data_IF_420305395160
#
_entry.id   IF_420305395160
#
_cell.length_a   1.000
_cell.length_b   1.000
_cell.length_c   1.000
_cell.angle_alpha   90.00
_cell.angle_beta   90.00
_cell.angle_gamma   90.00
#
_symmetry.space_group_name_H-M   'P 1'
#
loop_
_entity.id
_entity.type
_entity.pdbx_description
1 polymer ?
#
# COMPACT_ATOMS: atom_id res chain seq x y z
N UNK A 1 5.89 16.44 -42.61
CA UNK A 1 5.11 15.71 -41.70
C UNK A 1 4.83 17.73 -41.01
N UNK A 2 3.35 18.00 -40.49
CA UNK A 2 3.43 19.13 -40.20
C UNK A 2 3.70 19.70 -38.66
N UNK A 3 4.47 20.59 -38.50
CA UNK A 3 4.69 21.25 -36.82
C UNK A 3 3.52 21.18 -36.00
N UNK A 4 3.36 20.39 -35.16
CA UNK A 4 2.38 20.64 -34.27
C UNK A 4 2.87 22.08 -33.86
N UNK A 5 1.10 22.49 -33.46
CA UNK A 5 1.66 24.18 -32.34
C UNK A 5 1.78 23.84 -31.18
N UNK A 6 3.15 25.18 -31.16
CA UNK A 6 3.91 24.76 -29.51
C UNK A 6 2.28 25.48 -28.59
N UNK A 7 2.57 24.15 -27.48
CA UNK A 7 1.67 25.09 -26.55
C UNK A 7 1.51 26.12 -26.04
N UNK A 8 0.60 27.04 -25.73
CA UNK A 8 0.76 28.38 -24.94
C UNK A 8 0.37 27.84 -23.36
N UNK A 9 1.09 28.84 -22.41
CA UNK A 9 1.08 29.30 -20.95
C UNK A 9 -0.74 29.48 -20.78
N UNK A 10 -1.06 28.60 -19.84
CA UNK A 10 -2.46 28.76 -19.60
C UNK A 10 -2.77 29.93 -18.59
N UNK A 11 -2.01 30.55 -18.18
CA UNK A 11 -1.76 31.41 -17.15
C UNK A 11 -1.56 33.29 -18.18
N UNK A 12 -0.87 32.84 -19.34
CA UNK A 12 -0.27 34.04 -20.09
C UNK A 12 -0.50 33.69 -21.56
N UNK A 13 -1.76 33.92 -22.42
CA UNK A 13 -2.22 32.91 -23.39
C UNK A 13 -1.62 33.27 -24.40
N UNK A 14 -0.65 34.86 -24.27
CA UNK A 14 0.03 35.56 -25.53
C UNK A 14 1.65 34.86 -25.30
N UNK A 15 2.37 34.29 -24.44
CA UNK A 15 3.63 33.70 -23.64
C UNK A 15 3.55 32.33 -24.42
N UNK A 16 4.80 31.99 -25.30
CA UNK A 16 5.19 30.72 -25.58
C UNK A 16 5.61 30.30 -24.60
N UNK A 17 5.33 28.57 -24.36
CA UNK A 17 5.77 27.96 -23.50
C UNK A 17 7.03 27.55 -23.58
N UNK A 18 7.75 27.61 -22.90
CA UNK A 18 9.37 27.45 -22.85
C UNK A 18 9.35 25.52 -22.35
N UNK A 19 9.09 25.08 -21.12
CA UNK A 19 8.92 23.98 -20.61
C UNK A 19 7.80 23.97 -19.87
N UNK A 20 7.35 22.26 -19.90
CA UNK A 20 6.36 22.19 -19.04
C UNK A 20 6.84 21.67 -17.80
N UNK A 21 6.02 22.22 -16.59
CA UNK A 21 6.44 21.90 -15.19
C UNK A 21 6.68 20.38 -15.07
N UNK A 22 7.89 20.11 -14.64
CA UNK A 22 8.27 18.86 -14.14
C UNK A 22 7.00 18.19 -12.95
N UNK A 23 6.56 18.82 -12.52
CA UNK A 23 5.47 18.62 -11.47
C UNK A 23 4.00 18.11 -12.11
N UNK A 24 3.48 19.20 -12.69
CA UNK A 24 2.01 19.22 -13.33
C UNK A 24 2.10 18.86 -14.65
N UNK A 25 2.57 18.74 -15.30
CA UNK A 25 3.33 18.92 -16.74
C UNK A 25 2.34 20.15 -17.15
N UNK A 26 2.07 21.40 -16.78
CA UNK A 26 1.57 22.48 -17.19
C UNK A 26 2.88 23.22 -18.25
N UNK A 27 2.06 23.77 -19.60
CA UNK A 27 2.94 24.48 -20.14
C UNK A 27 3.37 26.23 -19.09
N UNK A 28 4.77 26.14 -19.10
CA UNK A 28 5.68 27.20 -18.20
C UNK A 28 6.24 28.28 -19.60
N UNK A 29 5.65 29.26 -19.30
CA UNK A 29 6.30 30.69 -19.71
C UNK A 29 7.59 31.24 -18.71
N UNK A 30 8.50 31.83 -19.08
CA UNK A 30 9.16 32.00 -18.41
C UNK A 30 9.01 33.17 -17.30
N UNK A 31 7.81 33.61 -17.43
CA UNK A 31 7.64 34.56 -16.01
C UNK A 31 6.81 33.20 -15.10
N UNK A 32 6.18 32.22 -15.43
CA UNK A 32 5.44 31.22 -14.49
C UNK A 32 6.60 30.09 -14.15
N UNK A 33 7.92 29.90 -15.17
CA UNK A 33 8.73 29.16 -14.46
C UNK A 33 9.76 29.64 -13.29
N UNK A 34 9.33 29.64 -12.22
CA UNK A 34 10.22 30.32 -11.05
C UNK A 34 10.74 30.08 -10.35
N UNK A 35 11.18 28.36 -10.45
CA UNK A 35 11.63 27.43 -8.92
C UNK A 35 12.33 26.30 -9.83
N UNK A 36 13.83 25.99 -9.27
CA UNK A 36 14.08 24.32 -9.74
C UNK A 36 14.46 23.89 -9.10
N UNK A 37 13.22 22.63 -9.21
CA UNK A 37 13.82 21.14 -8.18
C UNK A 37 14.44 20.49 -8.44
N UNK A 38 15.39 20.01 -7.68
CA UNK A 38 16.24 19.26 -8.11
C UNK A 38 16.85 19.50 -9.75
N UNK A 39 17.08 20.76 -10.27
CA UNK A 39 17.23 21.16 -11.42
C UNK A 39 16.61 20.87 -12.53
N UNK A 40 15.21 20.85 -11.93
CA UNK A 40 14.35 20.44 -12.93
C UNK A 40 13.06 21.77 -12.70
N UNK A 41 12.49 22.16 -13.65
CA UNK A 41 11.76 23.26 -14.01
C UNK A 41 10.32 23.09 -12.93
N UNK A 42 10.18 23.92 -12.12
CA UNK A 42 8.41 23.68 -11.55
C UNK A 42 7.91 25.12 -11.51
N UNK A 43 6.73 24.66 -11.49
CA UNK A 43 5.75 26.64 -11.11
C UNK A 43 5.45 26.74 -9.35
N UNK A 44 5.04 27.74 -9.44
CA UNK A 44 4.82 28.27 -7.98
C UNK A 44 4.49 27.52 -7.17
N UNK A 45 3.06 27.41 -7.86
CA UNK A 45 1.82 26.52 -7.64
C UNK A 45 1.93 25.14 -6.99
N UNK A 46 2.90 24.18 -7.89
CA UNK A 46 3.73 23.03 -7.40
C UNK A 46 4.34 23.34 -6.20
N UNK A 47 5.08 24.18 -5.81
CA UNK A 47 6.04 24.72 -4.90
C UNK A 47 5.15 25.11 -3.69
N UNK A 48 4.37 26.00 -3.63
CA UNK A 48 3.79 26.35 -2.63
C UNK A 48 3.05 24.95 -2.32
N UNK A 49 2.21 24.19 -2.73
CA UNK A 49 2.03 22.34 -2.29
C UNK A 49 2.69 22.10 -1.74
N UNK A 50 4.17 22.10 -2.30
CA UNK A 50 5.54 20.96 -1.47
C UNK A 50 5.56 21.94 -0.11
N UNK A 51 5.56 23.29 0.14
CA UNK A 51 5.17 23.71 1.27
C UNK A 51 4.28 23.71 2.11
N UNK A 52 2.92 23.58 1.80
CA UNK A 52 2.11 23.22 2.65
C UNK A 52 1.74 21.67 2.99
N UNK A 53 2.61 21.01 2.57
CA UNK A 53 2.50 19.99 3.25
C UNK A 53 3.71 19.82 4.72
N UNK A 54 2.61 20.18 5.81
CA UNK A 54 3.54 19.90 6.57
C UNK A 54 3.47 18.25 7.15
N UNK A 55 5.35 17.94 7.19
CA UNK A 55 5.53 16.52 7.23
C UNK A 55 4.69 15.77 8.70
N UNK A 56 4.45 16.31 10.00
CA UNK A 56 3.54 16.04 10.39
C UNK A 56 2.02 15.62 10.08
N UNK A 57 1.27 16.16 9.10
CA UNK A 57 0.17 15.70 8.76
C UNK A 57 -0.23 14.45 8.86
N UNK A 58 0.34 13.64 7.90
CA UNK A 58 0.14 11.96 8.00
C UNK A 58 0.82 11.51 9.03
N UNK A 59 2.14 11.53 9.99
CA UNK A 59 2.00 10.76 11.61
C UNK A 59 1.32 11.52 12.11
N UNK A 60 0.26 12.68 12.14
CA UNK A 60 -0.28 12.68 13.37
C UNK A 60 -1.80 12.33 12.97
N UNK A 61 -2.39 12.19 11.97
CA UNK A 61 -3.50 11.42 11.62
C UNK A 61 -3.45 10.17 12.02
N UNK A 62 -2.18 9.56 11.88
CA UNK A 62 -1.74 8.37 12.28
C UNK A 62 -2.05 7.91 13.22
N UNK A 63 -1.63 8.26 14.19
CA UNK A 63 -1.69 8.56 15.70
C UNK A 63 -2.78 8.82 16.18
N UNK A 64 -4.38 9.81 15.76
CA UNK A 64 -5.14 9.77 16.19
C UNK A 64 -6.18 8.69 15.92
N UNK A 65 -6.00 8.32 14.40
CA UNK A 65 -6.50 7.06 14.19
C UNK A 65 -6.04 5.68 15.29
N UNK A 66 -5.36 5.53 15.19
CA UNK A 66 -4.31 4.33 15.56
C UNK A 66 -4.95 4.39 17.55
N UNK A 67 -4.76 5.61 18.31
CA UNK A 67 -4.65 6.19 19.51
C UNK A 67 -6.56 5.99 19.56
N UNK A 68 -6.75 6.86 19.17
CA UNK A 68 -8.21 6.31 19.00
C UNK A 68 -9.07 4.96 19.55
N UNK A 69 -8.14 4.44 18.29
CA UNK A 69 -8.51 2.78 18.70
C UNK A 69 -7.74 2.13 19.92
N UNK A 70 -6.83 2.39 20.34
CA UNK A 70 -5.86 1.84 21.65
C UNK A 70 -6.60 1.94 22.31
N UNK A 71 -7.38 3.28 22.74
CA UNK A 71 -8.28 4.26 23.96
C UNK A 71 -9.64 2.84 23.73
N UNK A 72 -10.26 2.72 23.03
CA UNK A 72 -11.41 1.84 22.98
C UNK A 72 -11.34 0.49 23.23
N UNK A 73 -10.07 0.05 22.72
CA UNK A 73 -9.62 -1.15 23.23
C UNK A 73 -9.57 -1.66 24.47
N UNK A 74 -8.62 -0.71 25.06
CA UNK A 74 -8.07 -0.22 26.47
C UNK A 74 -9.45 0.09 27.51
N UNK A 75 -10.69 0.71 27.00
CA UNK A 75 -11.56 0.80 27.83
C UNK A 75 -12.60 -0.39 27.57
N UNK A 76 -12.77 -1.15 26.67
CA UNK A 76 -13.01 -2.24 26.72
C UNK A 76 -12.79 -3.50 27.47
N UNK A 77 -11.33 -3.93 27.62
CA UNK A 77 -10.65 -4.68 27.55
C UNK A 77 -9.90 -4.46 29.55
N UNK A 78 -10.22 -3.33 30.18
CA UNK A 78 -10.06 -2.42 31.40
C UNK A 78 -10.29 -4.05 32.64
N UNK A 79 -11.34 -4.63 32.41
CA UNK A 79 -12.02 -5.63 33.06
C UNK A 79 -10.63 -6.91 32.95
N UNK A 80 -9.60 -7.34 32.21
CA UNK A 80 -9.01 -8.35 32.13
C UNK A 80 -7.79 -7.92 32.69
N UNK A 81 -7.63 -8.50 33.14
CA UNK A 81 -5.59 -8.29 33.96
C UNK A 81 -4.82 -9.06 33.01
N UNK A 82 -4.05 -7.77 32.40
CA UNK A 82 -2.69 -7.17 31.81
C UNK A 82 -3.27 -6.56 30.19
N UNK A 83 -4.57 -6.35 29.74
CA UNK A 83 -5.38 -5.59 29.21
C UNK A 83 -4.31 -4.09 29.28
N UNK A 84 -3.88 -3.46 30.31
CA UNK A 84 -3.27 -2.54 30.53
C UNK A 84 -1.76 -2.13 30.03
N UNK A 85 -1.01 -3.38 30.15
CA UNK A 85 0.24 -3.23 29.87
C UNK A 85 0.16 -3.74 28.68
N UNK A 86 -0.40 -4.66 28.04
CA UNK A 86 -1.14 -4.79 26.28
C UNK A 86 -0.89 -3.56 25.91
N UNK A 87 -1.82 -2.94 26.37
CA UNK A 87 -2.29 -1.43 25.48
C UNK A 87 -1.02 -0.60 25.67
N UNK A 88 -0.37 -0.50 26.88
CA UNK A 88 0.99 0.59 27.36
C UNK A 88 2.04 -0.23 25.99
N UNK A 89 2.26 -1.56 25.49
CA UNK A 89 3.16 -1.78 24.82
C UNK A 89 2.51 -1.46 23.11
N UNK A 90 1.44 -1.47 22.85
CA UNK A 90 0.94 -0.99 21.81
C UNK A 90 0.76 0.19 21.44
N UNK A 91 0.71 0.94 22.91
CA UNK A 91 0.78 2.70 22.64
C UNK A 91 2.30 2.93 22.50
N UNK A 92 3.73 2.23 22.86
CA UNK A 92 4.78 2.41 22.73
C UNK A 92 4.93 2.35 21.70
N UNK A 93 4.64 0.67 20.82
CA UNK A 93 4.78 0.52 19.21
C UNK A 93 4.13 2.06 18.17
N UNK A 94 2.99 2.35 18.74
CA UNK A 94 2.54 3.43 17.79
C UNK A 94 3.15 4.70 17.98
N UNK A 95 3.46 4.88 19.09
CA UNK A 95 4.43 6.23 19.15
C UNK A 95 5.83 6.23 18.87
N UNK A 96 6.70 5.25 18.65
CA UNK A 96 7.63 4.77 18.00
C UNK A 96 7.72 4.83 16.48
N UNK A 97 6.40 3.97 15.87
CA UNK A 97 6.47 4.43 14.29
C UNK A 97 6.31 5.37 13.92
N UNK A 98 4.99 6.11 14.84
CA UNK A 98 4.90 7.68 14.56
C UNK A 98 5.96 8.58 14.77
N UNK A 99 6.73 8.19 15.57
CA UNK A 99 7.90 9.41 15.14
C UNK A 99 9.09 8.66 14.12
N UNK A 100 9.32 7.59 14.15
CA UNK A 100 9.88 6.76 12.90
C UNK A 100 9.47 7.45 11.31
N UNK A 101 8.09 7.38 11.35
CA UNK A 101 7.39 7.97 10.08
C UNK A 101 7.62 9.59 10.26
N UNK A 102 7.74 10.25 10.95
CA UNK A 102 8.06 11.79 10.97
C UNK A 102 9.13 12.12 10.95
N UNK A 103 10.20 11.59 11.44
CA UNK A 103 11.67 11.66 11.16
C UNK A 103 11.96 11.34 9.51
N UNK A 104 11.58 10.24 9.36
CA UNK A 104 11.79 9.95 7.54
C UNK A 104 11.05 11.50 6.78
N UNK A 105 9.64 11.36 7.30
CA UNK A 105 9.06 12.13 6.00
C UNK A 105 10.01 13.98 6.70
N UNK A 106 10.53 14.15 7.41
CA UNK A 106 11.41 15.49 7.75
C UNK A 106 12.89 14.97 6.64
N UNK A 107 13.66 13.87 6.86
CA UNK A 107 14.45 13.93 6.30
C UNK A 107 13.98 13.92 4.71
N UNK A 108 13.31 12.82 3.95
CA UNK A 108 12.71 13.02 2.54
C UNK A 108 12.17 15.05 2.20
N UNK A 109 12.00 15.82 2.87
CA UNK A 109 11.61 16.82 2.75
C UNK A 109 12.93 18.15 2.97
N UNK A 110 14.06 17.05 3.49
CA UNK A 110 14.94 18.13 3.73
C UNK A 110 16.27 17.98 2.59
N UNK A 111 15.62 17.10 1.43
CA UNK A 111 16.60 16.59 0.69
C UNK A 111 16.36 17.23 -0.88
N UNK A 112 15.55 18.00 -0.94
CA UNK A 112 15.06 18.65 -2.57
C UNK A 112 15.47 20.05 -2.09
N UNK A 113 16.61 20.07 -3.21
CA UNK A 113 17.20 21.62 -3.73
C UNK A 113 15.89 22.40 -4.47
N UNK A 114 14.91 23.35 -3.31
CA UNK A 114 14.81 24.20 -4.18
C UNK A 114 15.21 25.65 -4.57
N UNK A 115 15.75 25.75 -6.06
CA UNK A 115 16.13 27.14 -6.01
C UNK A 115 15.15 27.58 -7.10
N UNK A 116 15.20 29.15 -6.24
CA UNK A 116 14.26 30.43 -6.47
C UNK A 116 14.95 31.18 -8.11
N UNK A 117 14.94 30.92 -8.98
CA UNK A 117 15.04 30.90 -10.38
C UNK A 117 15.24 32.47 -10.16
N UNK A 118 15.82 33.63 -10.49
CA UNK A 118 16.39 35.34 -10.81
C UNK A 118 14.95 35.49 -11.80
N UNK A 119 14.22 36.19 -11.74
CA UNK A 119 13.42 36.68 -12.76
C UNK A 119 14.13 37.65 -13.24
N UNK A 120 14.56 37.42 -14.75
CA UNK A 120 14.83 38.27 -15.36
C UNK A 120 16.19 37.34 -16.89
N UNK A 121 17.12 36.37 -16.09
CA UNK A 121 17.91 35.80 -16.88
C UNK A 121 17.05 34.55 -18.08
N UNK A 122 17.01 35.56 -19.37
CA UNK A 122 16.55 35.00 -20.48
C UNK A 122 17.71 33.96 -21.24
N UNK A 123 17.49 32.56 -20.87
CA UNK A 123 18.82 31.71 -21.21
C UNK A 123 18.45 32.42 -23.06
N UNK A 124 19.77 32.74 -23.64
CA UNK A 124 19.78 32.31 -24.96
C UNK A 124 19.43 31.13 -25.86
N UNK A 125 18.34 30.84 -26.22
CA UNK A 125 17.92 29.44 -27.00
C UNK A 125 19.27 28.82 -27.79
N UNK A 126 19.93 28.42 -26.88
CA UNK A 126 20.97 27.25 -27.42
C UNK A 126 20.10 25.70 -27.76
N UNK A 127 19.72 25.45 -28.93
CA UNK A 127 19.28 23.86 -29.37
C UNK A 127 18.33 23.74 -28.69
N UNK A 128 17.06 24.38 -28.57
CA UNK A 128 15.79 23.50 -28.18
C UNK A 128 15.09 23.17 -29.33
N UNK A 129 15.36 22.79 -30.28
CA UNK A 129 14.89 21.91 -31.07
C UNK A 129 15.39 20.43 -31.47
N UNK A 130 16.20 19.91 -30.69
CA UNK A 130 16.51 18.64 -30.06
C UNK A 130 15.46 17.48 -29.43
N UNK A 131 14.24 18.65 -28.59
CA UNK A 131 13.78 18.25 -27.20
C UNK A 131 12.52 17.55 -28.04
N UNK A 132 12.28 17.74 -29.07
CA UNK A 132 10.98 16.32 -29.84
C UNK A 132 10.98 14.89 -29.62
N UNK A 133 11.99 14.02 -29.59
CA UNK A 133 11.81 12.72 -29.08
C UNK A 133 11.53 12.57 -27.55
N UNK A 134 11.02 13.60 -27.05
CA UNK A 134 10.61 13.29 -25.47
C UNK A 134 8.96 12.92 -25.15
N UNK A 135 8.34 12.28 -26.57
CA UNK A 135 6.97 11.45 -26.41
C UNK A 135 7.14 10.63 -25.38
N UNK A 136 8.11 9.70 -25.16
CA UNK A 136 8.76 8.11 -24.37
C UNK A 136 8.53 9.26 -22.80
N UNK A 137 9.03 10.22 -22.44
CA UNK A 137 9.27 11.21 -21.29
C UNK A 137 7.81 11.38 -20.37
N UNK A 138 7.27 11.12 -20.53
CA UNK A 138 5.56 11.80 -20.23
C UNK A 138 5.54 10.54 -19.06
N UNK A 139 6.28 9.19 -19.30
CA UNK A 139 5.97 8.16 -18.02
C UNK A 139 7.14 8.95 -16.58
N UNK A 140 8.24 9.07 -17.44
CA UNK A 140 8.77 9.48 -16.35
C UNK A 140 9.17 11.33 -15.76
N UNK A 141 8.00 12.05 -15.79
CA UNK A 141 7.33 13.45 -15.79
C UNK A 141 6.69 13.47 -14.48
N UNK A 142 6.28 12.26 -13.32
CA UNK A 142 5.76 11.91 -12.51
C UNK A 142 6.44 12.12 -10.65
N UNK A 143 8.00 12.59 -10.52
CA UNK A 143 8.50 12.40 -9.93
C UNK A 143 8.90 13.63 -8.33
N UNK A 144 8.24 14.64 -9.17
CA UNK A 144 8.70 15.91 -7.92
C UNK A 144 7.25 16.42 -7.12
N UNK A 145 5.76 15.67 -7.15
CA UNK A 145 4.79 15.84 -6.28
C UNK A 145 5.57 14.42 -5.10
N UNK A 146 6.33 14.86 -3.71
CA UNK A 146 6.63 13.70 -2.71
C UNK A 146 5.77 12.58 -3.04
N UNK A 147 5.87 11.07 -3.75
CA UNK A 147 4.62 10.82 -3.53
C UNK A 147 4.37 9.78 -2.45
N UNK A 148 3.13 10.48 -1.99
CA UNK A 148 2.86 9.68 -0.65
C UNK A 148 3.75 8.29 -1.17
N UNK A 149 4.07 7.59 -0.07
CA UNK A 149 4.70 6.61 -0.32
C UNK A 149 3.79 5.41 -0.69
N UNK A 150 3.62 4.50 -1.61
CA UNK A 150 2.61 4.06 -2.00
C UNK A 150 2.11 2.73 -0.90
N UNK A 151 3.39 2.44 -0.59
CA UNK A 151 4.05 0.94 0.40
C UNK A 151 3.20 1.79 1.57
N UNK A 152 3.63 2.99 2.48
CA UNK A 152 3.72 3.40 3.37
C UNK A 152 2.28 3.67 3.53
N UNK A 153 1.35 4.83 2.57
CA UNK A 153 -0.17 4.52 2.35
C UNK A 153 -0.63 4.04 2.24
N UNK A 154 -0.55 2.34 1.94
CA UNK A 154 -1.27 0.83 1.80
C UNK A 154 -1.04 0.47 3.29
N UNK A 155 0.07 0.57 4.14
CA UNK A 155 -0.01 -0.08 5.00
C UNK A 155 -0.86 0.80 6.16
N UNK A 156 -0.51 2.22 6.36
CA UNK A 156 -1.66 2.65 6.73
C UNK A 156 -3.31 2.73 6.89
N UNK A 157 -3.39 2.18 5.12
CA UNK A 157 -5.15 2.16 4.89
C UNK A 157 -5.49 0.35 5.28
N UNK A 158 -4.31 -0.37 5.53
CA UNK A 158 -4.45 -2.05 5.97
C UNK A 158 -4.35 -1.61 7.33
N UNK A 159 -4.07 -0.87 7.89
CA UNK A 159 -4.06 -0.65 9.53
C UNK A 159 -5.45 -0.53 10.18
N UNK A 160 -5.80 0.28 9.27
CA UNK A 160 -7.39 0.95 9.30
C UNK A 160 -8.14 0.40 9.07
N UNK A 161 -8.29 -1.21 7.78
CA UNK A 161 -9.18 -1.85 8.25
C UNK A 161 -8.79 -2.95 8.96
N UNK A 162 -7.45 -3.00 9.30
CA UNK A 162 -7.41 -4.34 10.29
C UNK A 162 -8.28 -3.70 11.70
N UNK A 163 -8.40 -2.66 12.09
CA UNK A 163 -8.96 -2.35 12.96
C UNK A 163 -10.90 -2.57 13.17
N UNK A 164 -11.59 -2.62 12.06
CA UNK A 164 -13.31 -2.72 12.40
C UNK A 164 -12.77 -4.50 12.35
N UNK A 165 -12.12 -5.48 12.05
CA UNK A 165 -12.13 -6.71 12.50
C UNK A 165 -11.81 -7.02 13.81
N UNK A 166 -10.54 -6.42 14.60
CA UNK A 166 -10.41 -6.34 15.47
C UNK A 166 -11.45 -6.13 17.12
N UNK A 167 -12.11 -4.52 16.54
CA UNK A 167 -13.41 -4.44 17.44
C UNK A 167 -14.56 -4.62 17.16
N UNK A 168 -15.07 -5.17 15.48
CA UNK A 168 -16.86 -5.06 15.60
C UNK A 168 -17.35 -6.19 16.80
N UNK A 169 -16.64 -7.42 16.46
CA UNK A 169 -17.27 -8.86 17.20
C UNK A 169 -17.34 -8.31 18.36
N UNK A 170 -16.26 -7.93 19.56
CA UNK A 170 -16.16 -7.25 20.67
C UNK A 170 -17.29 -5.97 21.36
N UNK A 171 -17.16 -4.95 20.50
CA UNK A 171 -18.53 -4.28 20.82
C UNK A 171 -19.49 -4.31 20.57
N UNK A 172 -19.95 -5.30 19.47
CA UNK A 172 -21.30 -4.99 19.05
C UNK A 172 -22.60 -5.82 19.74
N UNK A 173 -21.67 -6.79 20.51
CA UNK A 173 -22.72 -8.00 21.54
C UNK A 173 -23.70 -8.24 20.41
N UNK A 174 -23.40 -8.29 18.91
CA UNK A 174 -24.87 -8.51 18.21
C UNK A 174 -24.47 -10.00 17.69
N UNK A 175 -25.35 -11.01 17.12
CA UNK A 175 -25.58 -12.17 15.78
C UNK A 175 -23.98 -11.66 15.31
N UNK A 176 -23.20 -12.66 14.82
CA UNK A 176 -21.59 -12.65 14.39
C UNK A 176 -21.89 -12.07 12.69
N UNK A 177 -23.43 -12.34 12.18
CA UNK A 177 -23.43 -12.11 11.01
C UNK A 177 -23.80 -10.55 10.49
N UNK A 178 -24.51 -9.76 11.50
CA UNK A 178 -24.27 -8.50 11.44
C UNK A 178 -22.61 -7.83 12.17
N UNK A 179 -21.63 -8.43 12.58
CA UNK A 179 -20.85 -7.86 12.52
C UNK A 179 -20.11 -8.12 11.46
N UNK A 180 -20.17 -8.72 11.48
CA UNK A 180 -19.70 -9.54 9.85
C UNK A 180 -20.03 -8.16 9.02
N UNK A 181 -21.07 -8.14 8.31
CA UNK A 181 -21.89 -7.04 7.11
C UNK A 181 -21.54 -5.53 7.66
N UNK A 182 -21.60 -5.07 9.40
CA UNK A 182 -20.84 -3.62 9.55
C UNK A 182 -19.52 -3.68 9.08
N UNK A 183 -19.04 -4.72 9.20
CA UNK A 183 -17.30 -4.81 9.43
C UNK A 183 -16.59 -3.90 7.73
N UNK A 184 -17.52 -5.36 6.93
CA UNK A 184 -17.53 -4.84 5.02
C UNK A 184 -18.24 -3.10 4.92
N UNK A 185 -18.79 -3.30 5.74
CA UNK A 185 -19.59 -1.61 5.74
C UNK A 185 -18.51 -0.60 6.01
N UNK A 186 -17.79 -0.86 7.34
CA UNK A 186 -17.08 -0.06 7.59
C UNK A 186 -16.00 0.32 6.51
N UNK A 187 -15.46 -0.77 6.06
CA UNK A 187 -14.11 -1.23 5.44
C UNK A 187 -14.74 -0.08 4.09
N UNK A 188 -15.45 -0.26 3.40
CA UNK A 188 -16.40 -0.07 2.42
C UNK A 188 -16.08 1.66 2.49
N UNK A 189 -16.67 2.22 3.81
CA UNK A 189 -16.42 3.66 4.16
C UNK A 189 -15.28 4.28 4.21
N UNK A 190 -13.87 3.34 4.69
CA UNK A 190 -12.75 3.81 4.30
C UNK A 190 -12.34 4.31 3.07
N UNK A 191 -12.59 2.89 2.43
CA UNK A 191 -12.24 3.22 0.48
C UNK A 191 -12.70 4.32 0.53
N UNK A 192 -13.76 4.63 0.26
CA UNK A 192 -14.88 5.88 -0.23
C UNK A 192 -14.09 7.12 0.32
N UNK A 193 -13.83 7.31 1.55
CA UNK A 193 -12.94 8.29 2.08
C UNK A 193 -11.79 8.89 1.90
N UNK A 194 -11.11 7.57 1.77
CA UNK A 194 -9.75 7.96 1.19
C UNK A 194 -9.61 8.00 0.00
N UNK A 195 -10.61 7.53 -0.76
CA UNK A 195 -10.64 7.77 -2.39
C UNK A 195 -11.03 8.89 -2.85
N UNK A 196 -12.26 9.19 -1.78
CA UNK A 196 -12.77 11.04 -1.93
C UNK A 196 -11.83 11.75 -2.08
N UNK A 197 -10.89 11.70 -0.91
CA UNK A 197 -9.85 12.62 -0.75
C UNK A 197 -8.51 12.73 -1.57
N UNK A 198 -8.60 11.84 -2.35
CA UNK A 198 -7.19 11.79 -3.05
C UNK A 198 -7.93 11.97 -4.45
N UNK A 199 -8.94 12.06 -4.72
CA UNK A 199 -9.74 12.86 -5.85
C UNK A 199 -9.71 14.20 -5.49
N UNK A 200 -10.59 14.44 -4.70
CA UNK A 200 -10.46 16.01 -4.49
C UNK A 200 -9.37 16.55 -4.02
N UNK A 201 -8.31 16.10 -4.08
CA UNK A 201 -7.27 17.06 -3.73
C UNK A 201 -5.83 16.96 -4.89
N UNK A 202 -6.38 15.91 -5.44
CA UNK A 202 -5.82 15.42 -6.91
C UNK A 202 -4.35 14.90 -6.42
N UNK A 203 -4.22 14.26 -5.35
CA UNK A 203 -2.88 13.24 -4.38
C UNK A 203 -2.76 12.54 -5.95
N UNK A 204 -1.89 12.30 -6.50
CA UNK A 204 -1.04 11.43 -6.81
C UNK A 204 -0.37 10.54 -5.77
N UNK A 205 -0.23 9.22 -6.27
CA UNK A 205 0.31 8.24 -5.61
C UNK A 205 1.40 7.72 -6.58
N UNK A 206 2.82 7.35 -5.84
CA UNK A 206 4.05 6.85 -6.70
C UNK A 206 3.76 5.33 -6.54
N UNK A 207 4.42 5.20 -7.85
CA UNK A 207 4.38 3.10 -8.37
C UNK A 207 6.33 2.76 -7.30
N UNK A 208 5.75 3.40 -5.94
CA UNK A 208 7.02 2.88 -5.52
C UNK A 208 8.01 1.52 -5.44
N UNK A 209 7.01 0.57 -5.95
CA UNK A 209 7.27 -1.10 -5.72
C UNK A 209 8.01 -1.20 -7.03
N UNK A 210 8.79 -2.37 -7.29
CA UNK A 210 9.46 -2.92 -8.47
C UNK A 210 8.66 -2.95 -9.37
N UNK A 211 8.62 -2.19 -10.83
CA UNK A 211 7.65 -2.03 -11.42
C UNK A 211 8.49 -3.63 -12.38
N UNK A 212 7.34 -4.76 -12.91
CA UNK A 212 8.13 -5.91 -13.53
C UNK A 212 8.63 -5.39 -15.07
N UNK A 213 8.18 -4.00 -15.29
CA UNK A 213 8.67 -3.39 -16.43
C UNK A 213 10.67 -2.80 -15.92
N UNK A 214 10.84 -2.75 -14.82
CA UNK A 214 12.22 -2.68 -14.66
C UNK A 214 12.92 -4.08 -15.05
N UNK A 215 12.23 -5.00 -14.51
CA UNK A 215 13.00 -6.64 -14.37
C UNK A 215 12.82 -6.49 -16.34
N UNK A 216 12.13 -6.42 -17.22
CA UNK A 216 12.87 -6.41 -19.02
C UNK A 216 13.65 -5.82 -18.91
N UNK A 217 15.22 -6.56 -18.92
CA UNK A 217 16.64 -6.62 -19.85
C UNK A 217 16.57 -5.68 -20.30
N UNK A 218 16.41 -4.41 -20.39
CA UNK A 218 16.71 -3.01 -21.13
C UNK A 218 18.09 -3.39 -21.96
N UNK A 219 17.51 -3.84 -23.21
CA UNK A 219 17.98 -4.60 -24.60
C UNK A 219 18.68 -3.35 -25.12
N UNK A 220 20.38 -3.14 -24.49
CA UNK A 220 20.89 -2.16 -25.16
C UNK A 220 22.21 -2.30 -24.06
N UNK A 221 21.87 -2.59 -22.67
CA UNK A 221 23.41 -2.00 -21.51
C UNK A 221 24.20 -3.28 -21.92
N UNK A 222 24.83 -3.12 -22.74
CA UNK A 222 25.99 -3.83 -23.44
C UNK A 222 27.27 -4.24 -22.15
N UNK A 223 26.91 -4.05 -20.95
CA UNK A 223 28.20 -3.87 -19.76
C UNK A 223 28.30 -5.60 -19.68
N UNK A 224 29.25 -5.98 -20.31
CA UNK A 224 29.30 -7.21 -20.32
C UNK A 224 29.80 -8.34 -18.58
N UNK A 225 29.18 -9.20 -18.62
CA UNK A 225 29.10 -9.68 -17.32
C UNK A 225 30.22 -9.95 -16.83
N UNK A 226 31.21 -9.82 -15.68
CA UNK A 226 31.91 -9.59 -14.94
C UNK A 226 31.55 -11.13 -14.30
N UNK A 227 31.94 -12.28 -14.89
CA UNK A 227 32.17 -13.13 -14.73
C UNK A 227 32.38 -13.64 -13.15
N UNK A 228 31.99 -13.76 -11.92
CA UNK A 228 32.68 -14.48 -10.82
C UNK A 228 31.83 -15.51 -10.82
N UNK A 229 32.75 -16.46 -11.07
CA UNK A 229 32.53 -18.11 -10.85
C UNK A 229 32.58 -18.63 -9.51
N UNK A 230 31.70 -19.20 -9.50
CA UNK A 230 30.77 -19.52 -8.19
C UNK A 230 31.50 -20.54 -8.13
N UNK A 231 32.10 -21.39 -6.87
CA UNK A 231 32.94 -22.68 -7.06
C UNK A 231 31.48 -24.11 -6.75
N UNK A 232 31.46 -24.58 -7.57
CA UNK A 232 31.54 -26.07 -7.38
C UNK A 232 31.00 -26.74 -6.28
N UNK A 233 29.46 -27.05 -6.21
CA UNK A 233 29.18 -27.61 -5.18
C UNK A 233 28.83 -29.37 -5.58
N UNK A 234 30.38 -29.47 -5.49
CA UNK A 234 30.38 -31.47 -5.79
C UNK A 234 29.71 -32.03 -4.10
N UNK A 235 29.32 -32.39 -4.30
CA UNK A 235 28.39 -32.88 -2.74
C UNK A 235 27.44 -34.01 -3.01
N UNK A 236 27.56 -34.71 -3.69
CA UNK A 236 26.79 -36.24 -3.74
C UNK A 236 27.50 -37.06 -2.70
N UNK A 237 27.07 -36.77 -1.36
CA UNK A 237 27.25 -37.68 -0.17
C UNK A 237 26.09 -38.22 -0.53
N UNK A 238 26.08 -40.08 -1.08
CA UNK A 238 25.70 -41.62 -0.96
C UNK A 238 25.23 -41.71 0.91
N UNK A 239 24.89 -41.91 1.43
CA UNK A 239 24.82 -42.57 2.60
C UNK A 239 23.33 -43.13 3.05
N UNK A 240 23.57 -44.54 2.30
CA UNK A 240 22.11 -45.87 2.77
C UNK A 240 21.90 -45.77 4.03
N UNK A 241 21.04 -46.22 4.70
CA UNK A 241 20.16 -45.94 5.76
C UNK A 241 18.93 -47.08 5.76
N UNK A 242 18.39 -48.18 5.28
CA UNK A 242 17.24 -48.64 5.62
C UNK A 242 16.79 -48.49 7.20
N UNK A 243 15.78 -47.99 7.13
CA UNK A 243 14.89 -48.25 8.05
C UNK A 243 13.13 -49.03 7.62
N UNK A 244 13.73 -50.21 7.31
CA UNK A 244 12.53 -51.20 7.30
C UNK A 244 11.76 -51.32 8.69
N UNK A 245 11.02 -50.23 9.16
CA UNK A 245 10.20 -50.20 10.51
C UNK A 245 8.61 -51.37 10.19
N UNK A 246 9.00 -52.85 10.31
CA UNK A 246 8.03 -53.79 11.13
C UNK A 246 7.49 -53.36 11.97
N UNK A 247 6.35 -52.70 11.76
CA UNK A 247 5.52 -52.64 12.96
C UNK A 247 4.68 -54.06 12.61
N UNK A 248 5.06 -55.15 12.65
CA UNK A 248 4.48 -56.29 13.47
C UNK A 248 3.53 -56.33 14.66
N UNK A 249 2.05 -56.48 14.28
CA UNK A 249 1.14 -57.32 15.00
C UNK A 249 1.25 -57.43 16.59
N UNK A 250 -0.49 -56.85 17.30
CA UNK A 250 -0.10 -57.21 18.81
C UNK A 250 -1.47 -57.28 18.44
N UNK A 251 -2.25 -59.05 18.59
CA UNK A 251 -3.43 -59.05 18.43
C UNK A 251 -4.65 -58.83 19.34
N UNK A 252 -5.93 -58.58 18.95
CA UNK A 252 -6.70 -59.02 19.44
C UNK A 252 -7.67 -59.41 20.55
N UNK A 253 -7.80 -58.32 21.64
CA UNK A 253 -8.64 -58.90 23.30
C UNK A 253 -9.50 -58.14 23.19
N UNK A 254 -10.11 -58.84 23.09
CA UNK A 254 -11.77 -58.44 23.12
C UNK A 254 -12.14 -57.97 24.56
N UNK A 255 -12.40 -56.61 24.97
CA UNK A 255 -13.21 -56.47 26.58
C UNK A 255 -12.71 -54.92 27.13
N UNK A 256 -11.16 -54.49 26.25
CA UNK A 256 -10.80 -52.94 27.04
C UNK A 256 -10.45 -51.98 26.23
N UNK A 257 -10.65 -52.16 24.89
CA UNK A 257 -10.28 -51.35 23.45
C UNK A 257 -10.43 -50.44 23.11
N UNK A 258 -12.00 -49.77 23.90
CA UNK A 258 -12.62 -48.86 23.64
C UNK A 258 -11.85 -47.37 23.92
N UNK A 259 -10.93 -47.59 24.77
CA UNK A 259 -10.31 -46.46 25.95
C UNK A 259 -9.15 -45.80 24.05
N UNK A 260 -8.78 -46.85 24.31
CA UNK A 260 -6.95 -46.61 22.93
C UNK A 260 -7.24 -46.20 21.65
N UNK A 261 -8.86 -47.00 21.00
CA UNK A 261 -8.76 -46.06 19.96
C UNK A 261 -9.50 -44.91 19.89
N UNK A 262 -10.35 -44.66 21.01
CA UNK A 262 -10.56 -43.61 21.18
C UNK A 262 -9.73 -42.58 21.80
N UNK A 263 -8.94 -42.99 22.43
CA UNK A 263 -7.29 -41.69 22.95
C UNK A 263 -6.67 -41.38 21.71
N UNK A 264 -6.77 -42.81 21.08
CA UNK A 264 -5.88 -42.46 19.43
C UNK A 264 -6.42 -41.51 18.49
N UNK A 265 -7.96 -41.53 18.22
CA UNK A 265 -9.05 -40.87 17.68
C UNK A 265 -8.17 -39.37 18.45
N UNK A 266 -8.96 -39.24 19.51
CA UNK A 266 -8.65 -37.86 19.94
C UNK A 266 -7.13 -36.79 19.55
N UNK A 267 -5.99 -37.85 19.78
CA UNK A 267 -4.97 -37.34 19.48
C UNK A 267 -4.87 -37.12 18.28
N UNK A 268 -4.96 -37.66 17.08
CA UNK A 268 -5.61 -38.02 15.96
C UNK A 268 -5.68 -36.36 15.01
N UNK A 269 -7.29 -36.17 15.98
CA UNK A 269 -8.08 -35.10 15.72
C UNK A 269 -7.37 -33.64 16.28
N UNK A 270 -6.73 -33.95 17.65
CA UNK A 270 -5.53 -32.53 17.74
C UNK A 270 -4.20 -32.55 17.40
N UNK A 271 -3.80 -33.28 16.71
CA UNK A 271 -2.72 -33.24 15.47
C UNK A 271 -2.95 -32.75 14.25
N UNK A 272 -4.50 -33.04 13.74
CA UNK A 272 -4.99 -32.18 12.70
C UNK A 272 -5.45 -30.81 13.11
N UNK A 273 -5.87 -30.35 14.55
CA UNK A 273 -6.25 -29.17 14.46
C UNK A 273 -5.01 -28.53 14.46
N UNK A 274 -3.75 -28.82 15.41
CA UNK A 274 -2.75 -28.24 15.40
C UNK A 274 -2.06 -28.27 13.32
N UNK A 275 -2.37 -28.75 13.14
CA UNK A 275 -1.35 -28.78 11.69
C UNK A 275 -2.71 -27.88 10.75
N UNK A 276 -3.51 -27.47 11.06
CA UNK A 276 -4.89 -26.62 10.10
C UNK A 276 -4.10 -25.17 10.66
N UNK A 277 -4.04 -25.09 12.03
CA UNK A 277 -3.88 -24.02 12.67
C UNK A 277 -2.14 -23.29 12.19
N UNK A 278 -1.56 -24.43 11.95
CA UNK A 278 -0.02 -23.85 11.39
C UNK A 278 -0.37 -23.55 10.14
N UNK A 279 -0.94 -24.40 9.02
CA UNK A 279 -1.41 -23.97 8.36
C UNK A 279 -2.13 -22.41 7.76
N UNK A 280 -3.21 -22.25 8.37
CA UNK A 280 -3.61 -21.00 8.45
C UNK A 280 -2.50 -20.14 8.87
N UNK A 281 -1.76 -20.20 10.09
CA UNK A 281 -1.20 -18.99 10.25
C UNK A 281 0.40 -18.71 9.45
N UNK A 282 0.72 -19.81 8.77
CA UNK A 282 1.96 -20.00 8.03
C UNK A 282 1.31 -19.73 6.28
N UNK A 283 0.02 -20.22 6.21
CA UNK A 283 0.47 -20.14 4.49
C UNK A 283 -1.18 -19.13 4.41
N UNK A 284 -2.16 -19.46 5.06
CA UNK A 284 -2.92 -18.65 4.59
C UNK A 284 -3.54 -17.30 5.02
N UNK A 285 -2.90 -16.59 6.32
CA UNK A 285 -2.56 -15.52 7.00
C UNK A 285 -1.47 -14.66 5.88
N UNK A 286 -0.47 -14.94 5.14
CA UNK A 286 0.30 -13.98 4.80
C UNK A 286 -0.38 -13.91 3.29
N UNK A 287 -0.73 -15.24 2.80
CA UNK A 287 -1.02 -15.24 1.57
C UNK A 287 -2.35 -14.15 1.64
N UNK A 288 -3.37 -14.10 2.42
CA UNK A 288 -4.31 -13.05 2.56
C UNK A 288 -3.91 -11.73 2.65
N UNK A 289 -3.06 -11.68 3.49
CA UNK A 289 -2.51 -9.81 3.76
C UNK A 289 -1.52 -10.12 2.68
N UNK A 290 -0.94 -10.36 2.19
CA UNK A 290 -0.09 -10.04 0.76
C UNK A 290 -1.65 -9.87 -0.23
N UNK A 291 -2.46 -10.73 -0.68
CA UNK A 291 -3.84 -10.00 -1.55
C UNK A 291 -4.40 -8.77 -1.42
N UNK A 292 -4.59 -8.70 0.07
CA UNK A 292 -5.26 -7.30 0.28
C UNK A 292 -4.12 -6.23 0.02
N UNK A 293 -2.82 -6.06 0.75
CA UNK A 293 -1.80 -5.45 0.39
C UNK A 293 -1.82 -5.15 -1.14
N UNK A 294 -1.68 -6.05 -1.91
CA UNK A 294 -1.77 -5.88 -3.26
C UNK A 294 -2.87 -5.22 -3.68
N UNK A 295 -4.43 -5.33 -3.47
CA UNK A 295 -5.70 -4.78 -3.53
C UNK A 295 -5.52 -3.46 -3.30
N UNK A 296 -5.25 -2.93 -2.24
CA UNK A 296 -5.33 -2.00 -1.88
C UNK A 296 -4.30 -0.68 -2.45
N UNK A 297 -2.67 -1.83 -2.65
CA UNK A 297 -2.05 -0.66 -2.95
C UNK A 297 -2.07 -0.25 -4.60
N UNK A 298 -2.70 -1.29 -5.39
CA UNK A 298 -3.51 -1.46 -6.72
C UNK A 298 -4.50 -0.41 -6.60
N UNK A 299 -5.82 -0.15 -6.06
CA UNK A 299 -6.49 0.56 -5.75
C UNK A 299 -5.92 2.05 -5.26
N UNK A 300 -5.40 2.27 -4.60
CA UNK A 300 -4.87 3.57 -4.34
C UNK A 300 -3.76 4.10 -5.38
N UNK A 301 -2.97 3.21 -6.01
CA UNK A 301 -2.26 3.79 -7.47
C UNK A 301 -3.36 4.07 -8.76
N UNK A 302 -4.18 3.38 -8.83
CA UNK A 302 -5.32 3.40 -10.23
C UNK A 302 -6.26 4.40 -9.79
N UNK A 303 -6.33 5.07 -8.83
CA UNK A 303 -7.58 6.18 -8.28
C UNK A 303 -6.75 7.51 -8.24
N UNK A 304 -5.75 7.14 -7.42
CA UNK A 304 -4.90 8.79 -7.35
C UNK A 304 -4.33 8.74 -8.71
N UNK A 305 -4.04 8.16 -9.31
CA UNK A 305 -3.85 8.68 -11.17
C UNK A 305 -4.91 8.92 -11.97
N UNK A 306 -6.09 9.18 -11.69
CA UNK A 306 -7.23 9.15 -12.36
C UNK A 306 -7.84 9.99 -13.21
N UNK A 307 -8.06 9.85 -14.51
CA UNK A 307 -7.85 11.32 -14.88
C UNK A 307 -9.34 11.84 -15.25
N UNK A 308 -10.20 11.79 -13.99
CA UNK A 308 -11.94 12.19 -14.28
C UNK A 308 -11.83 13.47 -13.66
N UNK A 309 -10.63 14.62 -13.54
CA UNK A 309 -10.02 15.72 -12.98
C UNK A 309 -11.59 16.37 -11.99
N UNK A 310 -11.31 15.54 -10.82
CA UNK A 310 -11.99 15.81 -10.04
C UNK A 310 -11.46 16.55 -8.49
N UNK A 311 -10.56 17.50 -9.73
CA UNK A 311 -9.78 18.62 -8.14
C UNK A 311 -10.62 19.52 -7.76
N UNK A 312 -11.07 19.83 -6.87
CA UNK A 312 -11.65 20.49 -5.76
C UNK A 312 -13.59 20.18 -5.96
N UNK A 313 -13.68 19.80 -6.97
CA UNK A 313 -15.18 19.19 -7.04
C UNK A 313 -15.53 18.40 -6.20
N UNK A 314 -16.20 18.15 -4.75
CA UNK A 314 -16.72 17.15 -4.01
C UNK A 314 -17.68 16.24 -4.32
N UNK A 315 -18.91 16.58 -5.15
CA UNK A 315 -19.83 15.97 -5.69
C UNK A 315 -18.92 14.98 -6.67
N UNK A 316 -18.35 15.50 -7.55
CA UNK A 316 -17.58 14.67 -8.69
C UNK A 316 -16.76 13.34 -8.02
N UNK A 317 -15.99 14.02 -6.94
CA UNK A 317 -14.50 13.26 -6.18
C UNK A 317 -15.57 12.07 -5.20
N UNK A 318 -16.73 12.48 -4.78
CA UNK A 318 -17.63 11.66 -3.92
C UNK A 318 -18.03 10.32 -5.06
N UNK A 319 -18.64 10.48 -5.55
CA UNK A 319 -19.16 9.57 -6.82
C UNK A 319 -18.09 9.11 -7.12
N UNK A 320 -17.49 9.26 -7.99
CA UNK A 320 -16.03 8.12 -8.10
C UNK A 320 -15.61 7.55 -6.99
N UNK A 321 -15.13 7.95 -5.65
CA UNK A 321 -14.45 7.45 -4.61
C UNK A 321 -15.89 6.29 -4.63
N UNK A 322 -16.97 6.33 -4.24
CA UNK A 322 -17.86 5.36 -4.34
C UNK A 322 -17.97 3.79 -4.91
N UNK A 323 -17.94 4.38 -6.32
CA UNK A 323 -17.48 3.73 -7.48
C UNK A 323 -16.30 2.89 -7.19
N UNK A 324 -15.25 3.37 -7.22
CA UNK A 324 -13.96 3.01 -6.73
C UNK A 324 -13.74 2.15 -5.43
N UNK A 325 -14.53 2.38 -4.41
CA UNK A 325 -14.71 1.99 -3.58
C UNK A 325 -15.79 0.73 -3.21
N UNK A 326 -16.31 0.58 -4.03
CA UNK A 326 -17.27 -0.43 -4.36
C UNK A 326 -16.65 -1.64 -5.05
N UNK A 327 -15.83 -1.48 -5.88
CA UNK A 327 -14.79 -2.20 -6.89
C UNK A 327 -14.20 -3.04 -6.26
N UNK A 328 -13.74 -2.04 -5.15
CA UNK A 328 -12.28 -2.47 -4.13
C UNK A 328 -12.45 -3.43 -3.02
N UNK A 329 -13.99 -3.48 -2.83
CA UNK A 329 -14.52 -3.80 -1.31
C UNK A 329 -14.94 -5.34 -1.81
N UNK A 330 -15.61 -5.37 -3.16
CA UNK A 330 -15.86 -6.81 -3.69
C UNK A 330 -15.20 -8.05 -3.28
N UNK A 331 -14.15 -7.56 -3.76
CA UNK A 331 -13.35 -9.05 -3.90
C UNK A 331 -12.96 -9.54 -2.39
N UNK A 332 -13.30 -8.79 -1.21
CA UNK A 332 -12.79 -8.53 0.04
C UNK A 332 -14.53 -9.13 0.58
N UNK A 333 -15.61 -8.72 0.09
CA UNK A 333 -17.19 -9.27 0.05
C UNK A 333 -17.52 -10.88 0.02
N UNK A 334 -16.98 -10.89 -1.14
CA UNK A 334 -16.70 -12.28 -2.07
C UNK A 334 -15.85 -13.24 -0.93
N UNK A 335 -14.89 -13.14 -0.16
CA UNK A 335 -14.20 -14.28 0.15
C UNK A 335 -14.77 -13.97 1.67
N UNK A 336 -15.40 -13.31 2.31
CA UNK A 336 -16.28 -13.21 3.39
C UNK A 336 -17.58 -14.20 3.28
N UNK A 337 -18.69 -14.10 1.98
CA UNK A 337 -19.47 -14.79 1.57
C UNK A 337 -18.99 -15.95 1.94
N UNK A 338 -18.40 -16.43 0.77
CA UNK A 338 -17.82 -17.69 0.55
C UNK A 338 -17.23 -18.54 2.08
N UNK A 339 -16.89 -17.42 3.11
CA UNK A 339 -16.27 -18.24 4.30
C UNK A 339 -17.96 -18.67 5.25
N UNK A 340 -18.46 -17.59 5.09
CA UNK A 340 -19.86 -17.90 5.50
C UNK A 340 -20.52 -18.92 4.89
N UNK A 341 -20.56 -19.08 3.90
CA UNK A 341 -21.49 -20.51 2.95
C UNK A 341 -20.80 -21.99 3.86
N UNK A 342 -19.45 -21.60 3.61
CA UNK A 342 -18.37 -23.04 3.63
C UNK A 342 -19.12 -23.01 5.40
N UNK A 343 -19.35 -22.12 6.18
CA UNK A 343 -19.91 -22.30 7.75
C UNK A 343 -20.70 -22.43 8.20
N UNK A 344 -21.96 -22.66 7.11
CA UNK A 344 -23.10 -23.28 7.33
C UNK A 344 -23.39 -24.07 6.57
N UNK A 345 -22.67 -24.55 5.58
CA UNK A 345 -23.15 -26.23 5.27
C UNK A 345 -21.77 -26.74 5.80
N UNK A 346 -20.94 -26.24 6.68
CA UNK A 346 -20.46 -27.85 8.06
C UNK A 346 -21.55 -27.95 9.05
N UNK A 347 -22.49 -27.13 9.16
CA UNK A 347 -23.53 -27.00 10.41
C UNK A 347 -24.71 -27.80 10.04
#
# INVERSE_FOLDING_TARGET
>A
MKPRPIPRCPQHPDARAEEPCFSCARPLCAACWRFDVDGKPACAHCVAHLHDRSAAAFPLAFLGGTGTLLAALTLRFRDVPDALSVAAGVGLLLVVTTGFLYRRGLQVASWRKIEQRPAAEGRPHGEALGAYRSAAHTSRLREIVPPVSGELSTLVVLLSLALPVAIAPGLLRVPAWIAVDATLGIWWAVFALVFATLLYRGSRVAEDGPSLADARPTEGDDTRPRRKRSPLLDGCGDLGGGCSGDFGGAAVGEGCGGGIVGLLGILAALAALVLLAWLLAEFVLPLLFTAAYYLVSRGLRRVANDTHDCQGDLLRSLGWAVAWATLYTLPLALVVVFAQGIVAAAR
#
